data_IF_578335194773
#
_entry.id   IF_578335194773
#
_cell.length_a   1.000
_cell.length_b   1.000
_cell.length_c   1.000
_cell.angle_alpha   90.00
_cell.angle_beta   90.00
_cell.angle_gamma   90.00
#
_symmetry.space_group_name_H-M   'P 1'
#
loop_
_entity.id
_entity.type
_entity.pdbx_description
1 polymer ?
#
# COMPACT_ATOMS: atom_id res chain seq x y z
N UNK A 1 4.63 12.70 -18.76
CA UNK A 1 4.44 11.25 -19.45
C UNK A 1 2.53 11.20 -18.69
N UNK A 2 1.40 11.45 -19.46
CA UNK A 2 0.15 11.34 -18.63
C UNK A 2 0.30 10.23 -17.41
N UNK A 3 -0.73 10.45 -16.42
CA UNK A 3 -1.13 9.00 -15.73
C UNK A 3 -1.88 8.28 -16.27
N UNK A 4 -3.21 9.03 -17.32
CA UNK A 4 -4.54 8.06 -17.85
C UNK A 4 -4.32 8.58 -19.68
N UNK A 5 -5.02 7.98 -19.97
CA UNK A 5 -5.54 8.50 -21.27
C UNK A 5 -7.02 8.97 -21.37
N UNK A 6 -7.40 9.98 -22.58
CA UNK A 6 -8.32 10.37 -22.73
C UNK A 6 -9.59 9.51 -23.51
N UNK A 7 -10.85 9.09 -22.56
CA UNK A 7 -11.83 8.39 -22.81
C UNK A 7 -11.28 7.09 -21.96
N UNK A 8 -10.77 6.94 -21.00
CA UNK A 8 -10.38 6.24 -20.22
C UNK A 8 -11.54 6.17 -18.81
N UNK A 9 -12.01 5.22 -18.45
CA UNK A 9 -12.42 5.18 -17.09
C UNK A 9 -11.86 5.53 -16.16
N UNK A 10 -11.63 6.26 -15.04
CA UNK A 10 -10.86 5.92 -13.87
C UNK A 10 -12.09 6.20 -12.72
N UNK A 11 -11.88 5.95 -11.43
CA UNK A 11 -11.84 6.10 -10.00
C UNK A 11 -11.72 6.64 -9.32
N UNK A 12 -12.27 7.29 -8.28
CA UNK A 12 -11.73 8.72 -7.45
C UNK A 12 -11.13 7.55 -6.52
N UNK A 13 -10.41 8.08 -5.97
CA UNK A 13 -9.44 7.03 -4.58
C UNK A 13 -9.98 7.60 -3.43
N UNK A 14 -10.64 8.63 -3.31
CA UNK A 14 -11.00 9.66 -1.90
C UNK A 14 -11.92 10.82 -2.37
N UNK A 15 -12.42 10.81 -1.63
CA UNK A 15 -13.31 11.78 -1.53
C UNK A 15 -12.76 13.09 -1.70
N UNK A 16 -13.25 14.42 -3.00
CA UNK A 16 -12.83 15.74 -2.98
C UNK A 16 -14.09 16.47 -3.18
N UNK A 17 -14.17 16.93 -1.78
CA UNK A 17 -14.92 18.30 -2.04
C UNK A 17 -14.39 19.44 -1.75
N UNK A 18 -14.70 20.65 -2.76
CA UNK A 18 -14.23 22.13 -2.42
C UNK A 18 -15.16 23.01 -2.83
N UNK A 19 -15.52 24.04 -1.44
CA UNK A 19 -16.79 24.76 -1.23
C UNK A 19 -16.26 26.01 -2.00
N UNK A 20 -14.55 26.35 -2.57
CA UNK A 20 -14.29 27.32 -2.86
C UNK A 20 -14.38 27.20 -4.56
N UNK A 21 -14.51 26.18 -4.97
CA UNK A 21 -14.06 25.77 -6.35
C UNK A 21 -15.14 24.97 -7.56
N UNK A 22 -16.57 24.26 -6.26
CA UNK A 22 -17.64 23.76 -6.35
C UNK A 22 -17.22 22.53 -7.34
N UNK A 23 -16.19 22.03 -6.85
CA UNK A 23 -15.70 20.66 -6.83
C UNK A 23 -15.79 19.41 -5.88
N UNK A 24 -16.47 18.46 -6.75
CA UNK A 24 -17.11 17.20 -6.41
C UNK A 24 -16.43 15.90 -6.80
N UNK A 25 -15.95 15.38 -5.96
CA UNK A 25 -15.51 13.92 -6.47
C UNK A 25 -15.59 12.86 -5.29
N UNK A 26 -16.51 11.67 -5.06
CA UNK A 26 -16.75 11.02 -4.34
C UNK A 26 -15.72 9.39 -5.16
N UNK A 27 -15.48 9.09 -3.79
CA UNK A 27 -14.87 7.71 -4.14
C UNK A 27 -15.97 6.72 -4.13
N UNK A 28 -14.86 6.01 -5.42
CA UNK A 28 -15.48 4.58 -5.69
C UNK A 28 -16.40 4.80 -6.93
N UNK A 29 -16.85 6.09 -7.28
CA UNK A 29 -17.80 6.77 -8.33
C UNK A 29 -16.66 6.52 -10.16
N UNK A 30 -17.07 6.16 -10.70
CA UNK A 30 -16.39 5.79 -12.00
C UNK A 30 -16.61 7.18 -13.06
N UNK A 31 -15.61 8.03 -13.36
CA UNK A 31 -15.70 9.11 -13.89
C UNK A 31 -14.90 9.07 -15.42
N UNK A 32 -15.39 9.31 -16.73
CA UNK A 32 -14.77 9.36 -17.95
C UNK A 32 -13.34 10.68 -17.90
N UNK A 33 -12.33 10.48 -18.31
CA UNK A 33 -11.20 11.55 -18.58
C UNK A 33 -11.46 12.15 -20.28
N UNK A 34 -11.77 13.52 -20.13
CA UNK A 34 -12.33 13.82 -20.71
C UNK A 34 -11.02 14.69 -21.60
N UNK A 35 -10.37 15.35 -21.11
CA UNK A 35 -9.20 15.81 -21.56
C UNK A 35 -8.26 15.56 -20.36
N UNK A 36 -6.40 15.90 -21.15
CA UNK A 36 -5.48 16.33 -19.99
C UNK A 36 -4.61 17.11 -20.28
N UNK A 37 -4.77 18.24 -19.07
CA UNK A 37 -4.00 19.74 -19.14
C UNK A 37 -2.38 19.36 -19.79
N UNK A 38 -1.60 19.55 -20.71
CA UNK A 38 -0.52 19.20 -21.75
C UNK A 38 0.13 20.12 -20.31
N UNK A 39 0.62 20.91 -20.15
CA UNK A 39 1.61 21.58 -19.23
C UNK A 39 1.37 21.25 -17.62
N UNK A 40 -0.03 21.20 -16.96
CA UNK A 40 0.18 20.47 -15.73
C UNK A 40 -0.42 19.00 -15.27
N UNK A 41 -0.71 18.26 -16.47
CA UNK A 41 -0.75 16.73 -16.03
C UNK A 41 -2.24 16.60 -15.70
N UNK A 42 -2.68 17.87 -15.10
CA UNK A 42 -4.32 17.64 -14.68
C UNK A 42 -5.01 16.99 -15.44
N UNK A 43 -6.39 15.71 -14.87
CA UNK A 43 -7.02 15.00 -15.62
C UNK A 43 -8.38 16.44 -15.27
N UNK A 44 -9.07 16.13 -16.80
CA UNK A 44 -10.65 16.62 -16.74
C UNK A 44 -11.18 16.03 -16.82
N UNK A 45 -12.16 15.67 -15.54
CA UNK A 45 -13.44 14.74 -15.78
C UNK A 45 -14.66 15.83 -15.21
N UNK A 46 -16.02 14.72 -15.60
CA UNK A 46 -17.41 15.57 -15.12
C UNK A 46 -17.14 15.51 -13.83
N UNK A 47 -17.03 16.39 -13.15
CA UNK A 47 -17.33 16.19 -11.26
C UNK A 47 -18.89 15.33 -11.23
N UNK A 48 -19.46 15.33 -9.92
CA UNK A 48 -20.64 15.06 -9.73
C UNK A 48 -21.76 15.54 -9.49
N UNK A 49 -21.74 16.89 -10.10
CA UNK A 49 -22.75 18.22 -10.26
C UNK A 49 -22.79 18.27 -12.01
N UNK A 50 -22.01 17.51 -12.55
CA UNK A 50 -22.27 17.46 -13.94
C UNK A 50 -20.99 17.76 -14.82
N UNK A 51 -20.44 18.97 -13.81
CA UNK A 51 -19.32 19.93 -14.66
C UNK A 51 -18.17 19.68 -14.64
N UNK A 52 -17.75 19.77 -16.00
CA UNK A 52 -15.98 19.59 -16.45
C UNK A 52 -15.30 20.10 -15.41
N UNK A 53 -14.52 19.63 -14.77
CA UNK A 53 -13.38 19.97 -13.75
C UNK A 53 -12.06 19.63 -14.08
N UNK A 54 -11.29 20.45 -13.49
CA UNK A 54 -9.68 19.76 -13.48
C UNK A 54 -9.27 19.40 -12.08
N UNK A 55 -8.77 17.93 -11.94
CA UNK A 55 -8.11 17.68 -10.91
C UNK A 55 -6.73 17.01 -10.83
N UNK A 56 -6.11 16.40 -9.63
CA UNK A 56 -4.83 15.56 -9.59
C UNK A 56 -5.07 14.53 -9.84
N UNK A 57 -4.21 13.92 -10.73
CA UNK A 57 -4.08 12.41 -10.83
C UNK A 57 -3.85 11.61 -10.40
N UNK A 58 -3.63 12.14 -8.97
CA UNK A 58 -3.30 10.96 -7.44
C UNK A 58 -4.53 11.14 -7.50
N UNK A 59 -5.94 11.78 -7.54
CA UNK A 59 -7.03 11.58 -7.06
C UNK A 59 -7.76 10.22 -7.56
N UNK A 60 -7.05 9.69 -8.61
CA UNK A 60 -8.19 8.94 -9.44
C UNK A 60 -7.05 7.90 -9.41
N UNK A 61 -7.63 6.28 -9.38
CA UNK A 61 -7.00 5.27 -9.94
C UNK A 61 -7.33 4.35 -10.97
N UNK A 62 -6.96 3.90 -11.93
CA UNK A 62 -7.56 2.83 -12.72
C UNK A 62 -8.84 2.20 -12.10
N UNK A 63 -9.74 1.74 -12.99
CA UNK A 63 -10.93 0.57 -12.27
C UNK A 63 -10.05 -0.65 -11.89
N UNK A 64 -9.40 -1.35 -12.60
CA UNK A 64 -8.53 -2.59 -12.07
C UNK A 64 -8.05 -2.32 -10.77
N UNK A 65 -7.34 -1.17 -10.62
CA UNK A 65 -6.34 -0.96 -9.29
C UNK A 65 -7.66 -0.75 -8.46
N UNK A 66 -8.39 -0.17 -8.19
CA UNK A 66 -9.41 0.35 -7.68
C UNK A 66 -10.29 -1.29 -7.33
N UNK A 67 -10.71 -1.64 -7.87
CA UNK A 67 -11.02 -3.70 -7.36
C UNK A 67 -10.09 -4.25 -6.94
N UNK A 68 -8.70 -4.33 -7.27
CA UNK A 68 -8.20 -4.90 -6.68
C UNK A 68 -7.88 -4.22 -4.74
N UNK A 69 -7.56 -2.86 -4.86
CA UNK A 69 -7.99 -2.31 -3.63
C UNK A 69 -9.07 -2.86 -2.69
N UNK A 70 -10.05 -2.57 -2.99
CA UNK A 70 -11.51 -2.99 -2.78
C UNK A 70 -11.39 -4.35 -2.24
N UNK A 71 -10.91 -5.60 -3.04
CA UNK A 71 -10.55 -6.64 -2.85
C UNK A 71 -10.02 -7.02 -1.55
N UNK A 72 -8.78 -6.15 -1.04
CA UNK A 72 -7.86 -6.14 -0.70
C UNK A 72 -8.69 -5.75 0.52
N UNK A 73 -9.08 -4.76 0.70
CA UNK A 73 -9.98 -4.29 1.84
C UNK A 73 -10.65 -5.21 2.65
N UNK A 74 -11.00 -6.01 1.63
CA UNK A 74 -12.46 -7.29 2.02
C UNK A 74 -11.70 -7.95 2.56
N UNK A 75 -10.55 -8.41 2.34
CA UNK A 75 -10.06 -9.52 2.76
C UNK A 75 -8.88 -8.89 4.06
N UNK A 76 -9.03 -7.65 4.41
CA UNK A 76 -8.87 -7.28 5.52
C UNK A 76 -9.53 -6.72 7.18
N UNK A 77 -10.95 -7.20 6.27
CA UNK A 77 -12.15 -6.75 7.24
C UNK A 77 -12.02 -7.70 8.35
N UNK A 78 -12.14 -8.77 8.10
CA UNK A 78 -12.45 -10.14 8.67
C UNK A 78 -11.67 -10.67 9.71
N UNK A 79 -11.75 -10.71 10.93
CA UNK A 79 -10.77 -11.14 12.16
C UNK A 79 -10.87 -12.82 11.84
N UNK A 80 -9.65 -13.28 12.50
CA UNK A 80 -9.14 -14.81 12.07
C UNK A 80 -10.73 -15.39 13.00
N UNK A 81 -10.95 -16.21 12.60
CA UNK A 81 -12.64 -17.00 13.17
C UNK A 81 -13.82 -16.61 13.32
N UNK A 82 -13.98 -15.41 12.12
CA UNK A 82 -14.94 -15.09 11.93
C UNK A 82 -16.18 -15.93 11.36
N UNK A 83 -17.23 -16.54 11.34
CA UNK A 83 -17.90 -17.32 10.63
C UNK A 83 -18.64 -15.77 10.10
N UNK A 84 -18.92 -16.08 8.81
CA UNK A 84 -19.68 -15.40 8.06
C UNK A 84 -20.76 -16.39 7.54
N UNK A 85 -21.81 -15.98 8.05
CA UNK A 85 -22.98 -16.32 6.89
C UNK A 85 -23.21 -16.01 5.77
N UNK A 86 -23.38 -16.11 4.85
CA UNK A 86 -23.40 -15.51 2.88
C UNK A 86 -24.76 -15.49 3.02
N UNK A 87 -25.60 -14.69 2.16
CA UNK A 87 -27.10 -14.79 2.10
C UNK A 87 -27.01 -15.88 0.44
N UNK A 88 -27.80 -17.04 0.71
CA UNK A 88 -27.69 -17.97 -0.15
C UNK A 88 -28.30 -17.37 -1.47
N UNK A 89 -27.74 -17.06 -2.41
CA UNK A 89 -28.13 -15.77 -3.84
C UNK A 89 -27.03 -15.46 -4.78
N UNK A 90 -25.83 -14.73 -4.02
CA UNK A 90 -25.07 -14.44 -4.80
C UNK A 90 -23.47 -15.01 -5.17
N UNK A 91 -23.82 -15.71 -5.73
CA UNK A 91 -22.37 -16.56 -5.80
C UNK A 91 -21.91 -15.83 -7.56
N UNK A 92 -21.24 -14.59 -7.08
CA UNK A 92 -20.04 -13.83 -8.07
C UNK A 92 -18.90 -14.84 -7.98
N UNK A 93 -18.24 -15.78 -9.25
CA UNK A 93 -17.07 -16.17 -8.96
C UNK A 93 -15.61 -15.73 -8.09
N UNK A 94 -15.91 -16.27 -6.88
CA UNK A 94 -14.07 -15.63 -6.34
C UNK A 94 -13.86 -17.52 -5.43
N UNK A 95 -12.91 -17.49 -5.72
CA UNK A 95 -12.05 -18.24 -4.91
C UNK A 95 -12.31 -19.42 -3.88
N UNK A 96 -13.33 -20.13 -3.86
CA UNK A 96 -13.99 -20.70 -2.62
C UNK A 96 -14.47 -22.36 -2.57
N UNK A 97 -13.23 -23.26 -2.23
CA UNK A 97 -13.64 -24.89 -2.28
C UNK A 97 -15.34 -24.73 -1.28
N UNK A 98 -15.89 -25.32 -1.84
CA UNK A 98 -17.15 -25.44 -0.95
C UNK A 98 -17.07 -27.00 -0.68
N UNK A 99 -16.97 -26.76 0.66
CA UNK A 99 -18.07 -28.38 1.45
C UNK A 99 -18.66 -28.35 1.33
N UNK A 100 -19.94 -29.50 0.87
CA UNK A 100 -21.36 -30.43 0.58
C UNK A 100 -22.57 -29.29 1.57
N UNK A 101 -22.02 -28.74 2.59
CA UNK A 101 -22.78 -27.99 3.27
C UNK A 101 -22.92 -26.44 3.49
N UNK A 102 -22.65 -26.00 2.51
CA UNK A 102 -22.37 -24.40 2.18
C UNK A 102 -21.46 -23.83 3.03
N UNK A 103 -20.19 -24.14 3.79
CA UNK A 103 -19.69 -23.26 4.57
C UNK A 103 -18.46 -23.17 3.97
N UNK A 104 -17.80 -21.91 3.62
CA UNK A 104 -16.42 -21.64 3.19
C UNK A 104 -15.69 -21.47 4.25
N UNK A 105 -14.37 -23.05 4.20
CA UNK A 105 -13.57 -22.92 5.09
C UNK A 105 -12.24 -22.26 4.39
N UNK A 106 -11.94 -20.42 4.73
CA UNK A 106 -11.06 -19.58 4.27
C UNK A 106 -9.94 -20.29 4.85
N UNK A 107 -8.86 -20.76 3.61
CA UNK A 107 -7.64 -21.16 4.21
C UNK A 107 -6.91 -20.17 5.19
N UNK A 108 -6.50 -20.34 6.15
CA UNK A 108 -5.68 -19.23 7.03
C UNK A 108 -4.60 -18.59 6.13
N UNK A 109 -4.19 -17.03 5.93
CA UNK A 109 -3.29 -17.13 5.62
C UNK A 109 -2.28 -17.47 6.53
N UNK A 110 -0.95 -18.23 5.83
CA UNK A 110 0.16 -17.94 6.63
C UNK A 110 0.77 -16.82 7.50
N UNK A 111 0.40 -16.72 8.83
CA UNK A 111 0.71 -15.58 9.86
C UNK A 111 2.04 -15.38 9.33
N UNK A 112 2.22 -14.07 8.43
CA UNK A 112 3.32 -13.03 8.30
C UNK A 112 4.19 -13.80 9.85
N UNK A 113 5.10 -14.19 10.00
CA UNK A 113 5.69 -14.53 11.24
C UNK A 113 6.58 -13.32 11.66
N UNK A 114 6.00 -11.96 11.90
CA UNK A 114 7.06 -11.40 12.84
C UNK A 114 8.53 -12.00 13.06
N UNK A 115 9.62 -11.98 12.26
CA UNK A 115 10.99 -12.62 11.99
C UNK A 115 11.32 -11.97 13.98
N UNK A 116 11.53 -13.14 14.43
CA UNK A 116 11.54 -13.41 15.92
C UNK A 116 12.97 -13.24 16.37
N UNK A 117 13.83 -13.46 15.29
CA UNK A 117 15.59 -13.19 15.47
C UNK A 117 16.04 -13.08 13.72
N UNK A 118 17.06 -12.28 13.57
CA UNK A 118 17.91 -12.27 12.20
C UNK A 118 19.17 -12.66 12.49
N UNK A 119 19.86 -13.81 12.17
CA UNK A 119 21.18 -14.07 11.71
C UNK A 119 21.86 -13.28 10.96
N UNK A 120 22.99 -12.35 11.55
CA UNK A 120 23.49 -11.63 10.44
C UNK A 120 25.01 -12.35 10.68
N UNK A 121 25.90 -12.69 9.57
CA UNK A 121 27.42 -12.95 9.56
C UNK A 121 28.23 -11.92 10.34
N UNK A 122 28.98 -12.07 11.56
CA UNK A 122 29.82 -11.41 11.98
C UNK A 122 30.92 -10.16 11.02
N UNK A 123 30.64 -10.77 10.00
CA UNK A 123 31.94 -9.83 9.21
C UNK A 123 31.00 -8.66 8.38
N UNK A 124 29.69 -9.24 8.15
CA UNK A 124 28.75 -8.47 7.50
C UNK A 124 29.11 -7.32 8.38
N UNK A 125 28.07 -7.85 9.64
CA UNK A 125 28.22 -6.61 10.88
C UNK A 125 29.13 -5.45 10.98
N UNK A 126 30.44 -6.00 10.97
CA UNK A 126 31.40 -4.97 10.70
C UNK A 126 31.32 -4.09 10.01
N UNK A 127 31.11 -4.77 8.93
CA UNK A 127 31.77 -3.75 7.51
C UNK A 127 30.44 -2.77 7.62
N UNK A 128 29.34 -3.01 7.85
CA UNK A 128 27.88 -2.08 7.81
C UNK A 128 28.18 -1.30 9.12
N UNK A 129 28.88 -1.59 9.91
CA UNK A 129 28.79 -0.75 11.38
C UNK A 129 30.20 -0.24 11.14
N UNK A 130 31.35 -0.49 9.92
CA UNK A 130 32.56 0.79 9.90
C UNK A 130 32.12 1.66 8.77
N UNK A 131 31.17 1.15 7.90
CA UNK A 131 30.48 2.36 7.05
C UNK A 131 29.90 3.16 7.79
N UNK A 132 28.92 2.70 8.73
CA UNK A 132 28.03 3.73 9.66
C UNK A 132 28.76 4.71 10.33
N UNK A 133 30.17 4.23 11.06
CA UNK A 133 30.84 5.49 11.99
C UNK A 133 31.34 6.25 10.79
N UNK A 134 32.20 6.10 9.56
CA UNK A 134 32.38 7.00 8.34
C UNK A 134 31.39 7.83 7.97
N UNK A 135 30.24 7.35 7.94
CA UNK A 135 28.94 8.13 6.49
C UNK A 135 28.32 9.14 7.41
N UNK A 136 27.86 8.30 8.59
CA UNK A 136 27.47 9.10 9.99
C UNK A 136 27.83 10.11 11.18
N UNK A 137 29.10 9.34 11.26
CA UNK A 137 29.71 10.14 12.87
C UNK A 137 31.12 10.82 12.00
N UNK A 138 31.66 10.82 10.70
CA UNK A 138 32.95 10.93 10.55
C UNK A 138 33.73 10.28 11.28
N UNK A 139 33.64 8.93 11.55
CA UNK A 139 34.88 9.02 12.36
C UNK A 139 35.51 7.80 11.25
N UNK A 140 36.69 7.87 10.81
CA UNK A 140 37.57 6.75 10.49
C UNK A 140 38.10 6.21 11.37
N UNK A 141 37.55 5.04 11.29
CA UNK A 141 37.97 3.95 12.31
C UNK A 141 37.57 2.43 11.76
N UNK A 142 37.55 1.47 11.69
CA UNK A 142 37.22 -0.08 11.60
C UNK A 142 37.04 -0.50 12.84
N UNK A 143 35.70 -1.26 12.77
CA UNK A 143 34.90 -2.24 13.81
C UNK A 143 35.83 -3.29 14.18
N UNK A 144 36.70 -3.62 14.98
CA UNK A 144 36.95 -4.80 15.36
C UNK A 144 36.06 -6.01 16.01
N UNK A 145 35.40 -5.53 17.18
CA UNK A 145 34.25 -6.34 18.00
C UNK A 145 33.08 -5.07 18.35
N UNK A 146 32.00 -5.93 18.21
CA UNK A 146 30.78 -5.48 18.66
C UNK A 146 30.11 -6.52 19.88
N UNK A 147 30.38 -5.67 21.20
CA UNK A 147 29.75 -6.45 22.41
C UNK A 147 28.55 -5.88 22.80
N UNK A 148 27.77 -6.83 23.13
CA UNK A 148 26.56 -6.95 23.98
C UNK A 148 26.16 -6.01 25.54
N UNK A 149 26.04 -5.08 25.55
CA UNK A 149 26.19 -4.15 26.87
C UNK A 149 24.79 -4.90 27.71
N UNK A 150 24.78 -5.29 29.05
CA UNK A 150 24.12 -6.01 29.84
C UNK A 150 22.57 -5.33 29.74
N UNK A 151 22.70 -3.60 29.53
CA UNK A 151 21.10 -2.77 29.43
C UNK A 151 20.83 -2.29 27.95
N UNK A 152 21.54 -3.88 27.02
CA UNK A 152 20.85 -3.52 25.32
C UNK A 152 21.26 -2.29 24.29
N UNK A 153 22.31 -1.98 24.85
CA UNK A 153 23.52 -1.25 24.22
C UNK A 153 24.10 -2.38 23.47
N UNK A 154 24.73 -1.76 22.21
CA UNK A 154 25.81 -2.12 21.16
C UNK A 154 27.06 -1.78 21.66
N UNK A 155 28.51 -2.15 22.41
CA UNK A 155 29.46 -1.44 22.44
C UNK A 155 30.49 -1.41 21.24
N UNK A 156 30.84 -0.72 20.52
CA UNK A 156 31.99 -0.84 19.70
C UNK A 156 32.92 -0.54 19.75
N UNK A 157 33.84 -1.55 19.55
CA UNK A 157 35.61 -1.49 20.17
C UNK A 157 36.19 -1.32 18.57
N UNK A 158 36.73 -0.43 18.27
CA UNK A 158 37.30 0.37 17.10
C UNK A 158 38.96 -0.10 17.08
N UNK A 159 39.29 -0.66 16.12
CA UNK A 159 40.60 -0.65 15.35
C UNK A 159 40.92 0.84 14.73
N UNK A 160 42.40 0.91 14.81
CA UNK A 160 43.39 2.64 14.13
C UNK A 160 43.40 1.73 13.04
#
# INVERSE_FOLDING_TARGET
MAKFNIGQIVVASKDFTSSYHGRIITTGKPYEVLSIGQSTGRVGVRDDRGSKRFFSPDQFMSVEAYELKKAQERLNRFEPGEVIPVPVGSAGEFLYVMDGGGTIHVKPKPKRKTPRSIKIDPADAKKALTKMLKEVYGIDATVEQVIGAMDKSLELVLGA
#
